data_IF_273201180172
#
_entry.id   IF_273201180172
#
_cell.length_a   1.000
_cell.length_b   1.000
_cell.length_c   1.000
_cell.angle_alpha   90.00
_cell.angle_beta   90.00
_cell.angle_gamma   90.00
#
_symmetry.space_group_name_H-M   'P 1'
#
loop_
_entity.id
_entity.type
_entity.pdbx_description
1 polymer ?
#
# COMPACT_ATOMS: atom_id res chain seq x y z
N UNK A 1 -30.82 -9.26 -31.78
CA UNK A 1 -29.39 -8.86 -31.41
C UNK A 1 -28.86 -10.26 -31.74
N UNK A 2 -28.92 -11.27 -30.79
CA UNK A 2 -28.53 -12.22 -30.80
C UNK A 2 -28.83 -14.05 -31.91
N UNK A 3 -29.82 -13.52 -32.28
CA UNK A 3 -30.51 -14.82 -32.95
C UNK A 3 -30.16 -13.69 -34.37
N UNK A 4 -29.75 -12.27 -34.52
CA UNK A 4 -29.23 -11.71 -35.94
C UNK A 4 -27.79 -12.12 -36.00
N UNK A 5 -27.22 -12.28 -35.15
CA UNK A 5 -25.77 -12.83 -35.15
C UNK A 5 -25.72 -13.93 -35.93
N UNK A 6 -26.43 -15.02 -35.32
CA UNK A 6 -26.83 -16.14 -35.27
C UNK A 6 -26.75 -16.51 -36.78
N UNK A 7 -28.12 -15.60 -37.93
CA UNK A 7 -28.06 -15.72 -38.47
C UNK A 7 -26.92 -15.51 -39.64
N UNK A 8 -26.28 -14.41 -39.31
CA UNK A 8 -24.89 -13.44 -39.68
C UNK A 8 -24.23 -14.72 -40.17
N UNK A 9 -23.96 -15.76 -38.63
CA UNK A 9 -22.67 -16.56 -39.23
C UNK A 9 -23.28 -18.05 -40.14
N UNK A 10 -24.61 -18.27 -39.61
CA UNK A 10 -25.41 -19.17 -40.71
C UNK A 10 -24.77 -19.00 -41.73
N UNK A 11 -24.94 -17.56 -42.62
CA UNK A 11 -25.30 -17.47 -43.86
C UNK A 11 -26.14 -17.79 -44.67
N UNK A 12 -27.50 -18.12 -43.71
CA UNK A 12 -28.86 -18.23 -44.59
C UNK A 12 -29.66 -17.58 -43.44
N UNK A 13 -31.33 -17.49 -44.25
CA UNK A 13 -31.97 -17.23 -42.99
C UNK A 13 -32.92 -18.62 -42.60
N UNK A 14 -33.92 -18.84 -41.79
CA UNK A 14 -34.74 -19.55 -41.68
C UNK A 14 -35.49 -20.54 -42.75
N UNK A 15 -35.05 -21.72 -42.93
CA UNK A 15 -35.59 -22.63 -43.83
C UNK A 15 -34.88 -22.32 -45.30
N UNK A 16 -33.78 -20.89 -45.41
CA UNK A 16 -33.43 -21.28 -46.70
C UNK A 16 -32.29 -21.80 -47.24
N UNK A 17 -32.89 -22.10 -48.21
CA UNK A 17 -31.56 -23.57 -48.80
C UNK A 17 -31.00 -22.66 -49.92
N UNK A 18 -29.25 -22.18 -49.78
CA UNK A 18 -28.37 -21.78 -49.58
C UNK A 18 -26.83 -22.42 -49.86
N UNK A 19 -26.25 -22.56 -50.89
CA UNK A 19 -24.36 -23.44 -50.88
C UNK A 19 -23.63 -22.51 -49.84
N UNK A 20 -23.75 -21.29 -49.82
CA UNK A 20 -23.42 -20.47 -48.47
C UNK A 20 -23.62 -20.73 -47.25
N UNK A 21 -24.56 -21.70 -46.59
CA UNK A 21 -24.77 -22.36 -45.27
C UNK A 21 -23.90 -23.07 -44.44
N UNK A 22 -22.90 -22.23 -43.39
CA UNK A 22 -22.37 -22.82 -42.92
C UNK A 22 -22.70 -23.82 -41.70
N UNK A 23 -23.88 -23.10 -41.47
CA UNK A 23 -24.04 -24.36 -39.90
C UNK A 23 -25.68 -24.36 -40.18
N UNK A 24 -26.63 -25.28 -39.09
CA UNK A 24 -27.99 -25.18 -38.88
C UNK A 24 -28.11 -24.81 -37.48
N UNK A 25 -29.61 -24.04 -37.59
CA UNK A 25 -30.30 -23.95 -36.53
C UNK A 25 -30.27 -25.02 -35.44
N UNK A 26 -29.89 -24.97 -34.20
CA UNK A 26 -30.56 -26.93 -33.12
C UNK A 26 -31.47 -25.90 -31.90
N UNK A 27 -32.11 -25.12 -32.19
CA UNK A 27 -32.68 -24.77 -31.05
C UNK A 27 -31.96 -23.23 -30.15
N UNK A 28 -32.55 -23.03 -29.30
CA UNK A 28 -32.05 -22.48 -28.13
C UNK A 28 -31.49 -22.74 -26.83
N UNK A 29 -30.57 -22.39 -25.94
CA UNK A 29 -30.58 -22.61 -24.61
C UNK A 29 -30.79 -21.40 -23.47
N UNK A 30 -31.18 -20.95 -22.19
CA UNK A 30 -31.47 -20.26 -21.52
C UNK A 30 -30.32 -19.89 -20.86
N UNK A 31 -29.51 -18.80 -20.43
CA UNK A 31 -28.50 -18.12 -19.95
C UNK A 31 -28.58 -17.50 -18.90
N UNK A 32 -28.30 -17.67 -17.39
CA UNK A 32 -28.18 -16.30 -16.59
C UNK A 32 -27.21 -15.67 -16.60
N UNK A 33 -27.41 -14.05 -16.54
CA UNK A 33 -26.37 -13.13 -16.97
C UNK A 33 -26.47 -11.89 -15.84
N UNK A 34 -25.71 -11.73 -15.29
CA UNK A 34 -26.29 -10.41 -14.01
C UNK A 34 -25.34 -9.46 -14.28
N UNK A 35 -27.01 -8.40 -14.35
CA UNK A 35 -26.31 -6.65 -14.90
C UNK A 35 -26.03 -5.99 -13.76
N UNK A 36 -25.89 -4.55 -14.14
CA UNK A 36 -25.78 -3.30 -13.08
C UNK A 36 -27.72 -2.86 -12.87
N UNK A 37 -28.78 -3.34 -13.46
CA UNK A 37 -29.62 -3.77 -13.45
C UNK A 37 -30.64 -4.96 -12.74
N UNK A 38 -29.73 -5.45 -12.40
CA UNK A 38 -30.36 -7.26 -11.66
C UNK A 38 -29.97 -8.87 -13.10
N UNK A 39 -30.49 -9.64 -12.49
CA UNK A 39 -30.41 -11.03 -13.43
C UNK A 39 -31.25 -10.65 -14.42
N UNK A 40 -30.87 -10.99 -15.50
CA UNK A 40 -31.45 -10.99 -17.12
C UNK A 40 -31.27 -12.86 -17.37
N UNK A 41 -32.45 -13.38 -18.18
CA UNK A 41 -31.55 -14.38 -18.67
C UNK A 41 -32.28 -14.68 -19.99
N UNK A 42 -30.79 -14.73 -20.68
CA UNK A 42 -30.32 -14.42 -22.13
C UNK A 42 -30.87 -15.74 -23.09
N UNK A 43 -31.17 -15.86 -24.15
CA UNK A 43 -32.18 -16.91 -24.92
C UNK A 43 -30.51 -17.05 -25.91
N UNK A 44 -29.84 -17.52 -26.34
CA UNK A 44 -28.39 -18.36 -26.43
C UNK A 44 -29.06 -19.12 -28.00
N UNK A 45 -28.44 -18.33 -28.89
CA UNK A 45 -28.95 -19.60 -30.06
C UNK A 45 -27.84 -20.75 -30.32
N UNK A 46 -28.62 -22.16 -30.46
CA UNK A 46 -27.69 -23.38 -30.59
C UNK A 46 -27.87 -23.39 -32.09
N UNK A 47 -26.21 -23.55 -32.54
CA UNK A 47 -25.74 -24.26 -33.77
C UNK A 47 -25.48 -25.29 -33.91
N UNK A 48 -25.59 -26.07 -34.84
CA UNK A 48 -24.82 -27.57 -35.22
C UNK A 48 -23.82 -27.16 -36.59
N UNK A 49 -22.63 -28.14 -36.48
CA UNK A 49 -21.83 -27.96 -37.56
C UNK A 49 -20.87 -26.60 -36.89
N UNK A 50 -21.23 -25.87 -36.29
CA UNK A 50 -20.45 -24.54 -35.93
C UNK A 50 -20.36 -24.31 -33.99
N UNK A 51 -19.46 -23.15 -33.94
CA UNK A 51 -20.16 -22.93 -32.32
C UNK A 51 -20.62 -21.57 -32.60
N UNK A 52 -21.40 -21.28 -31.48
CA UNK A 52 -22.24 -19.84 -31.77
C UNK A 52 -21.13 -19.53 -30.67
N UNK A 53 -20.53 -17.96 -31.37
CA UNK A 53 -19.46 -16.44 -30.41
C UNK A 53 -19.90 -15.44 -30.77
N UNK A 54 -20.85 -15.28 -29.52
CA UNK A 54 -21.46 -13.72 -29.70
C UNK A 54 -20.20 -12.61 -29.61
N UNK A 55 -20.47 -11.68 -30.50
CA UNK A 55 -19.58 -10.56 -30.40
C UNK A 55 -19.65 -9.30 -28.84
N UNK A 56 -21.54 -9.73 -27.89
CA UNK A 56 -22.07 -8.99 -26.89
C UNK A 56 -21.45 -9.40 -25.75
N UNK A 57 -21.39 -10.55 -25.48
CA UNK A 57 -20.90 -11.09 -24.29
C UNK A 57 -19.72 -12.04 -24.32
N UNK A 58 -18.97 -11.49 -24.05
CA UNK A 58 -17.17 -13.02 -23.80
C UNK A 58 -17.92 -14.28 -23.32
N UNK A 59 -17.54 -15.48 -24.05
CA UNK A 59 -17.71 -16.51 -23.47
C UNK A 59 -17.25 -17.40 -22.23
N UNK A 60 -18.05 -17.58 -21.41
CA UNK A 60 -18.25 -18.15 -20.09
C UNK A 60 -18.43 -16.71 -18.94
N UNK A 61 -18.62 -15.78 -19.33
CA UNK A 61 -18.95 -14.51 -18.46
C UNK A 61 -20.19 -14.92 -18.20
N UNK A 62 -20.73 -14.97 -17.26
CA UNK A 62 -22.18 -14.97 -16.32
C UNK A 62 -22.50 -13.23 -15.66
N UNK A 63 -20.93 -12.19 -15.48
CA UNK A 63 -21.37 -11.02 -14.92
C UNK A 63 -21.48 -9.64 -15.66
N UNK A 64 -21.71 -8.71 -15.91
CA UNK A 64 -21.23 -7.37 -16.27
C UNK A 64 -19.87 -7.02 -15.80
N UNK A 65 -18.63 -6.59 -16.59
CA UNK A 65 -17.41 -6.40 -15.52
C UNK A 65 -17.63 -5.03 -14.46
N UNK A 66 -18.56 -4.06 -14.81
CA UNK A 66 -19.14 -3.49 -13.85
C UNK A 66 -19.33 -4.04 -12.50
N UNK A 67 -20.21 -5.07 -12.13
CA UNK A 67 -20.53 -6.13 -11.40
C UNK A 67 -19.24 -6.82 -10.54
N UNK A 68 -18.29 -7.56 -11.50
CA UNK A 68 -17.14 -8.05 -11.23
C UNK A 68 -16.70 -6.96 -10.40
N UNK A 69 -16.03 -5.67 -11.02
CA UNK A 69 -15.25 -4.68 -10.50
C UNK A 69 -16.53 -3.81 -8.96
N UNK A 70 -16.93 -4.23 -9.12
CA UNK A 70 -18.17 -3.79 -7.53
C UNK A 70 -17.73 -5.07 -6.80
N UNK A 71 -17.47 -6.37 -6.84
CA UNK A 71 -17.70 -7.10 -6.00
C UNK A 71 -16.42 -6.94 -5.60
N UNK A 72 -15.22 -6.72 -6.69
CA UNK A 72 -13.60 -6.97 -6.08
C UNK A 72 -13.22 -5.69 -5.27
N UNK A 73 -13.96 -4.44 -5.37
CA UNK A 73 -13.64 -2.92 -4.62
C UNK A 73 -14.83 -3.13 -3.26
N UNK A 74 -15.97 -4.02 -3.24
CA UNK A 74 -16.17 -4.64 -1.96
C UNK A 74 -14.66 -5.29 -1.26
N UNK A 75 -14.68 -6.29 -1.76
CA UNK A 75 -13.94 -7.30 -1.29
C UNK A 75 -12.68 -6.22 -0.98
N UNK A 76 -11.95 -5.14 -1.46
CA UNK A 76 -10.88 -4.66 -1.24
C UNK A 76 -10.97 -3.58 -0.04
N UNK A 77 -12.50 -3.25 0.11
CA UNK A 77 -12.53 -2.27 1.17
C UNK A 77 -12.94 -2.81 2.39
N UNK A 78 -12.99 -4.82 2.36
CA UNK A 78 -12.79 -5.38 3.70
C UNK A 78 -14.43 -6.02 3.91
N UNK A 79 -15.14 -6.13 3.30
CA UNK A 79 -16.03 -6.57 2.73
C UNK A 79 -16.00 -8.22 3.01
N UNK A 80 -16.61 -8.96 3.95
CA UNK A 80 -16.50 -10.45 4.33
C UNK A 80 -17.10 -11.41 2.68
N UNK A 81 -16.29 -12.20 2.23
CA UNK A 81 -16.94 -12.91 1.23
C UNK A 81 -18.69 -13.48 1.86
N UNK A 82 -18.77 -13.88 2.51
CA UNK A 82 -20.65 -13.92 3.03
C UNK A 82 -21.12 -12.58 2.73
N UNK A 83 -21.15 -11.37 3.42
CA UNK A 83 -21.41 -10.00 3.43
C UNK A 83 -21.60 -9.74 1.97
N UNK A 84 -20.66 -10.01 1.01
CA UNK A 84 -20.14 -10.12 -0.87
C UNK A 84 -21.62 -11.16 -1.03
N UNK A 85 -21.86 -11.76 -0.56
CA UNK A 85 -23.29 -12.75 -1.43
C UNK A 85 -24.63 -12.00 -0.95
N UNK A 86 -24.68 -11.83 0.45
CA UNK A 86 -25.92 -11.05 0.84
C UNK A 86 -26.17 -9.97 -0.23
N UNK A 87 -24.76 -9.22 -0.35
CA UNK A 87 -25.02 -7.71 -1.11
C UNK A 87 -25.79 -8.00 -2.06
N UNK A 88 -24.61 -8.92 -3.00
CA UNK A 88 -24.59 -9.40 -4.05
C UNK A 88 -26.13 -9.37 -4.39
N UNK A 89 -27.02 -10.43 -3.28
CA UNK A 89 -28.44 -10.86 -3.40
C UNK A 89 -29.42 -9.84 -3.95
N UNK A 90 -29.20 -8.60 -2.85
CA UNK A 90 -30.07 -7.08 -2.48
C UNK A 90 -30.17 -6.57 -3.82
N UNK A 91 -28.88 -6.54 -4.16
CA UNK A 91 -28.36 -5.11 -5.00
C UNK A 91 -28.68 -5.72 -6.56
N UNK A 92 -28.62 -6.92 -6.89
CA UNK A 92 -28.57 -7.39 -8.07
C UNK A 92 -29.72 -8.99 -8.35
N UNK A 93 -30.23 -9.05 -7.58
CA UNK A 93 -31.02 -10.36 -7.11
C UNK A 93 -30.31 -11.95 -7.75
N UNK A 94 -28.79 -12.12 -7.21
CA UNK A 94 -28.25 -13.22 -7.25
C UNK A 94 -27.12 -12.89 -6.79
N UNK A 95 -26.62 -14.31 -5.60
CA UNK A 95 -25.85 -14.15 -4.40
C UNK A 95 -24.53 -14.53 -5.79
N UNK A 96 -23.12 -14.02 -5.14
CA UNK A 96 -22.02 -14.30 -5.44
C UNK A 96 -21.14 -15.21 -4.50
N UNK A 97 -21.15 -16.43 -4.90
CA UNK A 97 -20.46 -17.65 -4.18
C UNK A 97 -19.42 -17.02 -3.44
N UNK A 98 -18.66 -17.54 -2.34
CA UNK A 98 -17.32 -17.20 -1.91
C UNK A 98 -15.60 -17.04 -2.75
N UNK A 99 -16.51 -18.55 -3.90
CA UNK A 99 -15.64 -18.82 -4.85
C UNK A 99 -15.42 -18.02 -5.56
N UNK A 100 -16.58 -17.48 -6.37
CA UNK A 100 -16.50 -16.97 -7.07
C UNK A 100 -16.23 -15.24 -6.86
N UNK A 101 -16.17 -14.84 -5.66
CA UNK A 101 -15.25 -13.92 -5.20
C UNK A 101 -13.91 -14.32 -4.86
N UNK A 102 -13.20 -15.20 -4.29
CA UNK A 102 -11.87 -15.64 -4.71
C UNK A 102 -11.65 -15.56 -5.92
N UNK A 103 -11.68 -16.16 -6.79
CA UNK A 103 -11.43 -16.08 -7.84
C UNK A 103 -11.49 -14.74 -9.14
N UNK A 104 -12.14 -13.71 -8.60
CA UNK A 104 -12.26 -12.64 -9.20
C UNK A 104 -11.26 -11.77 -8.59
N UNK A 105 -10.70 -11.77 -6.95
CA UNK A 105 -9.82 -11.53 -6.44
C UNK A 105 -8.52 -11.48 -7.12
N UNK A 106 -8.39 -13.11 -7.25
CA UNK A 106 -6.67 -13.62 -7.71
C UNK A 106 -6.34 -12.85 -8.86
N UNK A 107 -7.44 -12.42 -9.74
CA UNK A 107 -7.12 -12.02 -11.00
C UNK A 107 -7.36 -10.64 -10.57
N UNK A 108 -7.52 -9.87 -9.71
CA UNK A 108 -7.46 -8.34 -9.34
C UNK A 108 -5.87 -8.59 -8.78
N UNK A 109 -5.45 -9.11 -7.79
CA UNK A 109 -4.35 -9.13 -7.19
C UNK A 109 -2.87 -9.30 -8.22
N UNK A 110 -3.14 -9.85 -9.71
CA UNK A 110 -2.28 -10.07 -10.52
C UNK A 110 -1.98 -8.62 -10.98
N UNK A 111 -2.93 -7.66 -11.08
CA UNK A 111 -2.83 -6.16 -11.60
C UNK A 111 -2.48 -5.46 -10.34
N UNK A 112 -2.76 -5.61 -9.16
CA UNK A 112 -2.02 -5.19 -7.60
C UNK A 112 -0.94 -5.72 -7.94
N UNK A 113 -0.47 -6.81 -7.72
CA UNK A 113 1.29 -7.09 -7.59
C UNK A 113 2.21 -6.67 -9.39
N UNK A 114 1.47 -6.62 -10.46
CA UNK A 114 2.11 -5.99 -11.31
C UNK A 114 2.35 -4.32 -10.68
N UNK A 115 1.58 -3.85 -10.19
CA UNK A 115 1.46 -2.17 -9.87
C UNK A 115 2.84 -2.05 -8.57
N UNK A 116 2.93 -3.30 -7.59
CA UNK A 116 3.73 -3.16 -6.77
C UNK A 116 4.93 -3.72 -7.16
N UNK A 117 5.47 -4.44 -7.98
CA UNK A 117 6.79 -4.53 -8.86
C UNK A 117 7.18 -3.54 -9.83
N UNK A 118 6.02 -2.62 -10.02
CA UNK A 118 6.31 -1.47 -11.34
C UNK A 118 8.04 -1.26 -11.27
N UNK A 119 8.53 -0.22 -12.02
CA UNK A 119 10.16 -0.19 -12.31
C UNK A 119 10.17 1.32 -11.20
N UNK A 120 10.62 1.94 -10.91
CA UNK A 120 10.87 3.21 -10.60
C UNK A 120 11.52 4.23 -11.12
N UNK A 121 11.04 5.32 -11.58
CA UNK A 121 11.38 5.66 -12.78
C UNK A 121 12.29 7.31 -12.35
N UNK A 122 11.75 7.54 -11.16
CA UNK A 122 11.76 9.23 -10.74
C UNK A 122 13.46 8.37 -9.86
N UNK A 123 13.61 10.22 -9.11
CA UNK A 123 14.49 9.89 -7.91
C UNK A 123 13.82 10.72 -6.89
N UNK A 124 13.64 9.86 -5.38
CA UNK A 124 13.28 10.10 -4.18
C UNK A 124 14.07 10.46 -3.36
N UNK A 125 14.44 12.12 -3.06
CA UNK A 125 14.97 12.34 -2.25
C UNK A 125 15.12 12.08 -0.80
N UNK A 126 13.75 12.19 -0.39
CA UNK A 126 13.75 11.13 0.84
C UNK A 126 12.33 9.98 0.71
N UNK A 127 12.86 9.28 1.42
CA UNK A 127 12.01 7.59 1.65
C UNK A 127 11.81 7.79 3.12
N UNK A 128 10.19 7.25 3.75
CA UNK A 128 9.27 6.88 5.26
C UNK A 128 9.23 5.30 4.51
N UNK A 129 9.88 4.47 5.87
CA UNK A 129 9.92 3.27 5.70
C UNK A 129 9.31 2.78 7.48
N UNK A 130 8.22 1.72 7.00
CA UNK A 130 7.84 1.12 8.22
C UNK A 130 7.37 -0.38 8.09
N UNK A 131 7.07 -0.96 9.17
CA UNK A 131 6.18 -2.25 9.48
C UNK A 131 5.02 -2.01 9.95
N UNK A 132 4.06 -2.88 9.72
CA UNK A 132 2.63 -2.62 9.54
C UNK A 132 2.52 -4.43 10.04
N UNK A 133 2.32 -5.13 11.03
CA UNK A 133 2.37 -6.18 11.57
C UNK A 133 0.54 -6.61 11.42
N UNK A 134 0.26 -7.57 11.27
CA UNK A 134 -1.05 -8.08 10.51
C UNK A 134 -1.25 -9.76 11.38
N UNK A 135 -2.29 -9.90 11.47
CA UNK A 135 -2.40 -12.27 12.05
C UNK A 135 -2.97 -12.51 11.04
N UNK A 136 -2.10 -13.51 11.21
CA UNK A 136 -2.58 -14.85 9.83
C UNK A 136 -2.48 -16.06 10.36
N UNK A 137 -3.86 -16.97 10.87
CA UNK A 137 -3.80 -18.21 10.84
C UNK A 137 -2.95 -19.15 10.54
N UNK A 138 -2.15 -20.07 11.22
CA UNK A 138 -1.35 -21.17 10.61
C UNK A 138 -1.66 -22.09 11.73
N UNK A 139 -1.93 -23.73 11.10
CA UNK A 139 -1.94 -25.07 11.41
C UNK A 139 -2.74 -24.54 13.06
N UNK A 140 -3.64 -24.32 13.45
CA UNK A 140 -4.46 -23.73 14.51
C UNK A 140 -4.13 -22.33 15.36
N UNK A 141 -2.74 -22.15 14.82
CA UNK A 141 -2.24 -20.88 15.69
C UNK A 141 -2.36 -19.36 15.36
N UNK A 142 -2.05 -18.44 16.09
CA UNK A 142 -2.31 -16.99 15.02
C UNK A 142 -0.88 -16.59 15.62
N UNK A 143 -0.09 -16.31 13.89
CA UNK A 143 1.40 -16.11 13.70
C UNK A 143 0.91 -14.03 13.25
N UNK A 144 2.17 -13.40 13.74
CA UNK A 144 2.23 -12.21 13.20
C UNK A 144 2.96 -12.33 11.81
N UNK A 145 2.18 -11.44 10.79
CA UNK A 145 2.76 -11.34 9.39
C UNK A 145 3.19 -9.98 9.58
N UNK A 146 4.48 -9.55 9.01
CA UNK A 146 5.08 -8.20 8.90
C UNK A 146 4.71 -7.78 7.28
N UNK A 147 4.36 -6.69 7.47
CA UNK A 147 4.75 -5.80 5.82
C UNK A 147 5.29 -4.91 5.82
N UNK A 148 6.15 -4.71 5.07
CA UNK A 148 6.80 -3.73 5.07
C UNK A 148 6.51 -2.50 3.83
N UNK A 149 6.22 -1.20 4.65
CA UNK A 149 5.76 -0.46 3.36
C UNK A 149 6.84 0.84 3.34
N UNK A 150 7.11 1.32 1.75
CA UNK A 150 7.89 2.53 1.57
C UNK A 150 7.18 3.55 0.62
N UNK A 151 7.35 4.81 1.35
CA UNK A 151 6.76 6.25 0.81
C UNK A 151 8.01 6.63 0.25
N UNK A 152 8.03 7.03 -1.14
CA UNK A 152 8.66 8.19 -1.70
C UNK A 152 8.64 9.48 -2.09
N UNK A 153 9.17 10.70 -1.64
CA UNK A 153 9.46 12.11 -2.08
C UNK A 153 9.44 12.39 -3.08
N UNK A 154 9.38 12.19 -4.20
CA UNK A 154 10.03 12.57 -6.08
C UNK A 154 10.82 13.88 -5.71
N UNK A 155 11.57 14.13 -6.38
CA UNK A 155 12.53 15.25 -7.28
C UNK A 155 10.99 16.91 -7.05
N UNK A 156 10.13 16.56 -7.38
CA UNK A 156 8.48 17.43 -7.63
C UNK A 156 7.98 17.56 -6.61
N UNK A 157 8.64 17.08 -5.05
CA UNK A 157 7.86 17.42 -3.39
C UNK A 157 6.81 16.12 -3.87
N UNK A 158 6.34 15.10 -4.69
CA UNK A 158 4.99 14.27 -4.69
C UNK A 158 5.15 13.25 -3.97
N UNK A 159 4.15 12.52 -2.79
CA UNK A 159 4.31 11.21 -2.40
C UNK A 159 4.19 10.58 -3.30
N UNK A 160 4.86 9.36 -3.42
CA UNK A 160 4.68 8.03 -3.94
C UNK A 160 4.94 6.82 -2.84
N UNK A 161 3.45 6.14 -3.52
CA UNK A 161 4.14 4.70 -3.12
C UNK A 161 5.89 3.88 -3.40
N UNK A 162 6.52 3.50 -2.94
CA UNK A 162 7.63 2.99 -4.06
C UNK A 162 7.38 1.80 -3.91
N UNK A 163 6.90 0.82 -2.69
CA UNK A 163 6.96 -0.33 -2.37
C UNK A 163 6.46 -0.91 -1.32
N UNK A 164 5.77 -2.50 -0.89
CA UNK A 164 5.32 -3.16 0.26
C UNK A 164 5.80 -4.43 -0.12
N UNK A 165 6.08 -5.03 0.77
CA UNK A 165 6.13 -6.12 0.96
C UNK A 165 6.10 -7.03 2.26
N UNK A 166 5.73 -8.25 1.95
CA UNK A 166 5.80 -9.19 2.76
C UNK A 166 7.42 -9.36 3.97
N UNK A 167 7.10 -9.56 4.98
CA UNK A 167 8.10 -10.15 5.66
C UNK A 167 7.72 -11.00 7.31
N UNK A 168 8.77 -11.94 7.57
CA UNK A 168 8.24 -12.72 8.56
C UNK A 168 8.64 -11.96 10.15
N UNK A 169 9.09 -11.30 9.85
CA UNK A 169 9.96 -10.36 11.24
C UNK A 169 10.45 -9.11 10.78
N UNK A 170 10.61 -8.21 11.54
CA UNK A 170 11.94 -6.84 11.51
C UNK A 170 13.28 -6.75 11.46
N UNK A 171 13.52 -8.20 11.26
CA UNK A 171 15.11 -8.53 11.04
C UNK A 171 16.06 -8.15 10.26
N UNK A 172 17.35 -7.90 10.39
CA UNK A 172 17.94 -6.65 9.50
C UNK A 172 18.69 -7.48 8.13
N UNK A 173 18.18 -9.22 8.03
CA UNK A 173 18.13 -9.47 6.33
C UNK A 173 16.93 -9.26 5.65
N UNK A 174 15.71 -9.04 6.72
CA UNK A 174 14.46 -8.57 5.72
C UNK A 174 14.49 -7.12 5.28
N UNK A 175 14.75 -6.32 5.91
CA UNK A 175 14.83 -5.04 5.97
C UNK A 175 15.82 -4.87 4.70
N UNK A 176 16.80 -5.60 5.11
CA UNK A 176 18.17 -5.78 3.79
C UNK A 176 17.40 -6.35 2.18
N UNK A 177 17.08 -7.06 2.33
CA UNK A 177 16.68 -7.85 1.40
C UNK A 177 15.15 -6.36 0.45
N UNK A 178 14.19 -6.34 1.78
CA UNK A 178 13.34 -5.13 1.08
C UNK A 178 13.93 -3.92 0.57
N UNK A 179 14.71 -3.26 0.75
CA UNK A 179 16.02 -2.33 0.43
C UNK A 179 16.53 -2.60 -0.73
N UNK A 180 17.13 -3.66 -0.71
CA UNK A 180 17.55 -4.50 -2.23
C UNK A 180 16.71 -4.81 -3.22
N UNK A 181 15.58 -5.27 -3.03
CA UNK A 181 14.54 -5.08 -3.81
C UNK A 181 13.98 -3.58 -4.25
N UNK A 182 13.94 -2.60 -3.51
CA UNK A 182 13.19 -1.12 -3.69
C UNK A 182 14.27 -0.65 -4.92
N UNK A 183 16.05 -1.39 -4.12
CA UNK A 183 17.16 -0.83 -5.30
C UNK A 183 16.94 -1.56 -6.60
N UNK A 184 16.64 -3.08 -6.49
CA UNK A 184 16.52 -3.56 -8.35
C UNK A 184 15.38 -2.74 -9.00
N UNK A 185 14.02 -1.92 -8.59
CA UNK A 185 13.42 -1.54 -9.34
C UNK A 185 13.75 -0.03 -9.73
N UNK A 186 15.06 0.33 -9.18
CA UNK A 186 15.63 1.74 -9.26
C UNK A 186 15.14 2.84 -8.50
N UNK A 187 14.94 2.73 -7.41
CA UNK A 187 15.03 3.12 -5.99
C UNK A 187 16.33 3.95 -5.90
N UNK A 188 16.51 5.14 -6.29
CA UNK A 188 17.61 6.72 -6.88
C UNK A 188 17.45 7.44 -5.84
N UNK A 189 18.96 8.54 -5.98
CA UNK A 189 18.67 9.45 -5.30
C UNK A 189 18.37 10.00 -4.00
N UNK A 190 18.13 8.85 -3.02
CA UNK A 190 18.07 9.06 -1.37
C UNK A 190 19.03 9.96 -0.66
N UNK A 191 18.22 11.02 -0.44
CA UNK A 191 19.43 11.23 1.08
C UNK A 191 19.03 11.58 2.30
N UNK A 192 17.64 10.81 2.41
CA UNK A 192 17.16 10.29 3.64
C UNK A 192 16.28 9.93 3.80
N UNK A 193 16.59 8.39 4.57
CA UNK A 193 15.14 7.78 5.19
C UNK A 193 15.11 8.06 6.71
N UNK A 194 13.34 7.70 6.93
CA UNK A 194 12.95 8.42 7.78
C UNK A 194 11.98 7.14 8.48
N UNK A 195 12.03 6.54 9.84
CA UNK A 195 11.61 5.69 9.79
C UNK A 195 11.48 5.62 12.06
N UNK A 196 11.30 4.35 12.28
CA UNK A 196 11.49 4.62 13.80
C UNK A 196 12.66 3.54 14.24
N UNK A 197 13.21 3.30 15.34
CA UNK A 197 14.19 2.64 15.25
C UNK A 197 14.29 1.59 15.94
N UNK A 198 14.35 0.82 14.19
CA UNK A 198 14.57 -0.83 14.65
C UNK A 198 16.15 -1.32 14.05
N UNK A 199 17.16 -1.41 14.76
CA UNK A 199 18.54 -1.59 14.50
C UNK A 199 18.66 -2.66 13.18
N UNK A 200 18.22 -3.49 12.94
CA UNK A 200 18.07 -4.08 11.23
C UNK A 200 17.71 -3.28 10.19
N UNK A 201 17.21 -2.68 10.35
CA UNK A 201 16.71 -1.59 9.71
C UNK A 201 17.51 -0.08 9.35
N UNK A 202 17.89 0.76 10.08
CA UNK A 202 19.07 1.01 10.32
C UNK A 202 20.54 0.75 9.55
N UNK A 203 20.96 -0.81 10.24
CA UNK A 203 21.68 -1.23 9.61
C UNK A 203 22.04 -1.61 8.35
N UNK A 204 20.75 -1.87 7.79
CA UNK A 204 20.68 -2.45 6.32
C UNK A 204 19.98 -0.82 5.54
N UNK A 205 19.56 -0.16 5.83
CA UNK A 205 19.92 1.43 5.28
C UNK A 205 21.62 1.84 5.03
N UNK A 206 22.35 1.57 6.08
CA UNK A 206 23.83 1.64 5.39
C UNK A 206 24.59 0.77 4.85
N UNK A 207 24.16 -0.17 4.89
CA UNK A 207 24.81 -1.49 4.30
C UNK A 207 24.24 -0.81 2.19
N UNK A 208 23.29 -0.64 2.01
CA UNK A 208 22.26 -1.05 0.86
C UNK A 208 22.42 0.41 0.03
N UNK A 209 22.18 1.49 1.06
CA UNK A 209 22.48 2.78 0.94
C UNK A 209 23.71 3.86 1.24
N UNK A 210 24.77 3.72 1.30
CA UNK A 210 25.41 4.36 2.33
C UNK A 210 25.60 5.58 1.89
N UNK A 211 24.82 6.09 0.56
CA UNK A 211 25.17 7.13 0.86
C UNK A 211 24.08 8.39 1.22
N UNK A 212 22.92 7.97 1.60
CA UNK A 212 21.72 8.10 2.47
C UNK A 212 21.83 7.95 3.95
N UNK A 213 21.48 9.10 4.69
CA UNK A 213 21.06 9.21 5.90
C UNK A 213 20.10 8.53 6.18
N UNK A 214 19.71 8.10 7.93
CA UNK A 214 19.02 7.77 8.24
C UNK A 214 18.47 8.93 9.29
N UNK A 215 17.14 9.12 9.36
CA UNK A 215 16.47 10.00 10.38
C UNK A 215 15.35 9.27 11.59
N UNK A 216 15.83 9.39 12.67
CA UNK A 216 14.42 8.89 13.54
C UNK A 216 13.32 9.42 13.59
N UNK A 217 12.13 8.75 13.54
CA UNK A 217 10.74 10.02 13.16
C UNK A 217 11.04 10.31 14.96
N UNK A 218 10.90 11.63 14.94
CA UNK A 218 11.10 12.42 16.16
C UNK A 218 9.51 12.18 17.48
N UNK A 219 8.59 11.70 16.71
CA UNK A 219 7.28 11.31 17.51
C UNK A 219 7.35 9.91 17.97
N UNK A 220 8.20 9.01 17.46
CA UNK A 220 8.50 7.81 18.20
C UNK A 220 9.56 7.83 19.20
N UNK A 221 10.39 8.77 18.69
CA UNK A 221 11.70 9.27 19.93
C UNK A 221 10.75 9.95 21.13
N UNK A 222 10.16 10.61 20.93
CA UNK A 222 9.12 11.14 22.25
C UNK A 222 8.16 10.20 23.04
N UNK A 223 7.37 9.00 22.23
CA UNK A 223 6.99 8.34 23.11
C UNK A 223 7.63 7.32 23.52
N UNK A 224 9.17 6.32 22.66
CA UNK A 224 9.69 6.29 23.75
C UNK A 224 10.52 6.90 24.98
N UNK A 225 10.82 7.91 24.83
CA UNK A 225 10.97 8.77 26.12
C UNK A 225 10.17 8.65 27.33
N UNK A 226 9.05 9.83 26.16
CA UNK A 226 7.75 9.65 27.70
C UNK A 226 7.72 8.47 28.10
N UNK A 227 8.00 7.40 27.75
CA UNK A 227 7.32 6.03 28.50
C UNK A 227 8.14 5.75 29.68
N UNK A 228 9.16 6.62 29.34
CA UNK A 228 10.25 5.96 30.99
C UNK A 228 9.95 7.43 31.96
N UNK A 229 8.83 8.14 31.86
CA UNK A 229 8.83 9.15 32.73
C UNK A 229 7.26 8.60 33.49
N UNK A 230 7.23 9.23 34.74
CA UNK A 230 5.59 9.59 35.31
C UNK A 230 4.83 9.76 34.81
N UNK A 231 3.43 9.74 34.51
CA UNK A 231 1.99 10.05 34.23
C UNK A 231 2.49 11.69 34.13
N UNK A 232 2.11 11.71 35.73
CA UNK A 232 2.01 13.36 36.10
C UNK A 232 3.12 14.26 35.67
N UNK A 233 4.30 13.55 35.44
CA UNK A 233 5.40 14.63 34.65
C UNK A 233 5.69 15.07 32.65
N UNK A 234 4.71 13.82 32.19
CA UNK A 234 4.65 13.34 30.70
C UNK A 234 4.25 14.82 30.08
N UNK A 235 3.37 15.70 30.47
CA UNK A 235 3.00 16.85 29.87
C UNK A 235 4.55 17.76 29.74
N UNK A 236 4.81 18.27 30.82
CA UNK A 236 6.17 19.11 30.78
C UNK A 236 7.35 18.05 30.19
N UNK A 237 7.95 17.40 30.39
CA UNK A 237 8.50 16.26 29.61
C UNK A 237 8.25 17.00 28.00
N UNK A 238 6.90 16.13 27.44
CA UNK A 238 6.69 16.46 26.17
C UNK A 238 7.19 18.32 25.60
N UNK A 239 6.69 18.77 26.32
CA UNK A 239 7.29 20.09 26.18
C UNK A 239 8.40 20.95 25.78
N UNK A 240 9.56 20.27 26.42
CA UNK A 240 10.69 20.29 26.31
C UNK A 240 11.14 19.40 25.17
N UNK A 241 11.05 18.28 24.89
CA UNK A 241 11.05 17.46 24.20
C UNK A 241 11.37 18.02 22.43
N UNK A 242 9.78 18.54 22.86
CA UNK A 242 9.19 19.42 21.55
C UNK A 242 10.55 20.73 21.22
N UNK A 243 11.05 21.05 22.27
CA UNK A 243 11.88 22.60 22.48
C UNK A 243 13.06 22.05 21.62
N UNK A 244 13.69 21.03 21.69
CA UNK A 244 15.18 20.27 21.39
C UNK A 244 14.39 20.08 19.50
N UNK A 245 13.43 19.48 18.97
CA UNK A 245 13.32 20.27 17.61
C UNK A 245 12.51 21.26 16.89
N UNK A 246 12.76 22.13 18.12
CA UNK A 246 12.18 23.76 17.70
C UNK A 246 13.49 24.88 17.55
N UNK A 247 14.59 23.77 17.81
CA UNK A 247 15.65 24.94 17.49
C UNK A 247 15.91 25.33 15.63
N UNK A 248 16.44 26.72 15.72
CA UNK A 248 16.84 26.74 14.46
C UNK A 248 18.32 25.87 13.57
N UNK A 249 19.19 24.86 14.41
CA UNK A 249 20.60 24.91 14.10
C UNK A 249 20.76 23.18 14.64
N UNK A 250 21.57 22.84 14.00
CA UNK A 250 21.89 21.08 14.99
C UNK A 250 22.78 21.03 16.11
N UNK A 251 23.26 22.17 16.19
CA UNK A 251 24.19 22.31 17.46
C UNK A 251 23.75 22.79 18.42
N UNK A 252 22.49 23.63 18.43
CA UNK A 252 21.87 24.47 19.20
C UNK A 252 20.50 23.00 19.99
N UNK A 253 20.02 22.59 18.91
CA UNK A 253 19.11 21.25 18.99
C UNK A 253 20.01 20.38 19.95
N UNK A 254 21.24 20.03 19.65
CA UNK A 254 21.93 19.05 20.58
C UNK A 254 22.37 20.07 21.42
N UNK A 255 23.01 20.72 21.79
CA UNK A 255 22.82 22.10 23.29
C UNK A 255 21.67 22.07 23.97
N UNK A 256 20.50 21.90 23.35
CA UNK A 256 19.21 21.42 24.23
C UNK A 256 18.83 20.59 24.51
N UNK A 257 19.11 19.42 24.02
CA UNK A 257 19.25 17.99 24.43
C UNK A 257 20.09 17.61 25.50
N UNK A 258 20.93 17.82 25.54
CA UNK A 258 22.13 17.76 26.62
C UNK A 258 21.80 18.44 27.94
N UNK A 259 20.63 19.85 27.74
CA UNK A 259 20.66 20.40 28.95
C UNK A 259 18.94 20.25 29.26
N UNK A 260 18.20 19.31 28.75
CA UNK A 260 17.18 18.55 29.08
C UNK A 260 17.55 17.18 29.59
N UNK A 261 18.84 16.70 29.15
CA UNK A 261 19.18 15.08 30.10
C UNK A 261 19.63 15.52 31.23
N UNK A 262 20.55 16.55 31.02
CA UNK A 262 20.74 17.16 32.92
C UNK A 262 20.31 17.40 34.31
N UNK A 263 18.83 18.54 33.08
CA UNK A 263 17.67 18.46 34.28
C UNK A 263 16.88 17.34 34.84
N UNK A 264 17.25 16.49 33.89
CA UNK A 264 16.76 15.41 33.85
C UNK A 264 17.20 14.26 35.44
N UNK A 265 18.40 14.17 35.02
CA UNK A 265 19.75 13.47 35.62
C UNK A 265 19.36 14.22 37.50
N UNK A 266 19.56 15.73 37.44
CA UNK A 266 19.02 16.02 38.63
C UNK A 266 18.18 16.09 39.62
N UNK A 267 16.91 15.29 38.76
CA UNK A 267 15.78 14.83 39.13
C UNK A 267 15.69 13.47 39.51
N UNK A 268 16.70 12.82 39.42
CA UNK A 268 17.41 11.44 39.98
C UNK A 268 16.16 10.40 39.08
N UNK A 269 16.00 11.17 37.51
CA UNK A 269 15.25 10.33 36.41
C UNK A 269 16.37 9.64 35.34
N UNK A 270 17.31 8.97 36.20
CA UNK A 270 18.79 8.61 34.99
C UNK A 270 18.35 7.82 33.44
N UNK A 271 17.21 6.75 33.85
CA UNK A 271 16.88 6.06 32.90
C UNK A 271 16.34 7.27 31.42
N UNK A 272 15.51 8.17 32.08
CA UNK A 272 15.01 9.24 30.94
C UNK A 272 16.11 10.12 30.45
N UNK A 273 16.91 10.48 31.34
CA UNK A 273 17.84 11.11 31.15
C UNK A 273 18.96 10.67 29.92
N UNK A 274 18.91 8.97 30.39
CA UNK A 274 19.84 7.81 29.30
C UNK A 274 19.74 8.12 27.71
N UNK A 275 17.78 7.63 27.59
CA UNK A 275 17.09 7.77 26.73
C UNK A 275 17.04 8.91 25.60
N UNK A 276 17.35 9.89 26.46
CA UNK A 276 17.31 11.09 25.42
C UNK A 276 18.77 11.31 24.72
N UNK A 277 19.96 11.65 25.50
CA UNK A 277 21.10 11.38 25.04
C UNK A 277 21.56 10.50 24.05
N UNK A 278 21.44 9.14 24.27
CA UNK A 278 21.22 7.66 23.18
C UNK A 278 20.70 8.18 21.90
N UNK A 279 19.64 8.76 22.44
CA UNK A 279 18.71 8.73 20.95
C UNK A 279 18.57 10.02 19.84
N UNK A 280 19.02 11.45 20.76
CA UNK A 280 18.61 12.90 20.44
C UNK A 280 19.59 12.66 18.89
N UNK A 281 20.68 12.45 18.42
CA UNK A 281 21.77 12.48 17.26
C UNK A 281 20.96 11.87 16.37
N UNK A 282 20.57 11.34 16.22
CA UNK A 282 19.69 9.95 15.32
C UNK A 282 18.12 11.01 14.79
N UNK A 283 17.75 11.54 15.36
CA UNK A 283 16.79 12.81 15.47
C UNK A 283 16.87 14.01 14.75
N UNK A 284 18.36 14.14 14.51
CA UNK A 284 18.51 15.21 14.46
C UNK A 284 19.10 15.60 12.50
N UNK A 285 19.14 14.68 11.59
CA UNK A 285 19.95 14.19 10.73
C UNK A 285 18.76 15.28 9.29
N UNK A 286 17.60 15.62 9.60
CA UNK A 286 16.68 16.36 8.98
C UNK A 286 17.72 17.61 9.15
N UNK A 287 18.32 17.98 9.67
CA UNK A 287 18.75 19.14 10.27
C UNK A 287 19.66 19.55 8.90
N UNK A 288 20.12 18.68 8.00
CA UNK A 288 21.11 18.97 7.24
C UNK A 288 20.38 19.15 5.55
N UNK A 289 19.27 19.13 5.84
CA UNK A 289 18.21 19.19 4.61
C UNK A 289 18.02 21.12 4.70
N UNK A 290 17.00 21.26 3.88
CA UNK A 290 16.88 22.82 3.65
C UNK A 290 15.95 22.46 4.59
N UNK A 291 15.79 23.64 5.41
CA UNK A 291 14.99 24.26 6.07
C UNK A 291 13.28 24.16 6.23
N UNK A 292 13.25 24.56 5.09
CA UNK A 292 11.50 24.50 4.48
C UNK A 292 11.06 22.63 4.41
N UNK A 293 11.96 21.74 4.59
CA UNK A 293 11.60 20.74 4.42
C UNK A 293 11.16 20.06 6.36
N UNK A 294 12.01 20.73 7.31
CA UNK A 294 12.22 19.76 8.44
C UNK A 294 11.07 19.54 9.16
N UNK A 295 9.79 20.34 9.08
CA UNK A 295 8.80 19.96 9.74
C UNK A 295 8.15 18.71 8.79
N UNK A 296 8.34 18.00 8.16
CA UNK A 296 7.85 17.28 7.15
C UNK A 296 8.60 16.20 7.09
N UNK A 297 9.89 16.21 6.94
CA UNK A 297 10.70 15.19 6.91
C UNK A 297 11.42 14.15 8.14
N UNK A 298 11.17 15.43 9.35
CA UNK A 298 11.18 14.86 10.86
C UNK A 298 10.91 13.70 11.66
N UNK A 299 9.48 13.46 10.70
CA UNK A 299 8.48 12.52 11.27
C UNK A 299 7.89 11.61 10.46
N UNK A 300 7.74 10.51 10.91
CA UNK A 300 6.98 9.30 9.50
C UNK A 300 5.24 9.40 9.87
N UNK A 301 4.98 11.17 10.13
CA UNK A 301 3.13 11.06 9.91
C UNK A 301 2.88 10.78 8.68
N UNK A 302 3.69 10.73 7.47
CA UNK A 302 3.47 10.77 6.14
C UNK A 302 2.45 8.97 6.23
N UNK A 303 3.60 8.11 6.33
CA UNK A 303 3.45 6.80 6.57
C UNK A 303 2.52 6.08 7.74
N UNK A 304 2.60 6.87 8.87
CA UNK A 304 1.52 6.61 10.12
C UNK A 304 0.30 6.52 9.81
N UNK A 305 -0.11 8.12 9.17
CA UNK A 305 -1.90 7.97 8.29
C UNK A 305 -2.30 7.01 7.85
N UNK A 306 -1.45 6.42 6.62
CA UNK A 306 -1.42 5.56 5.45
C UNK A 306 -1.68 4.17 6.25
N UNK A 307 -0.70 3.94 7.34
CA UNK A 307 -0.95 2.59 8.09
C UNK A 307 -2.26 2.65 8.69
N UNK A 308 -2.65 3.72 9.57
CA UNK A 308 -3.73 3.88 10.32
C UNK A 308 -5.25 3.26 8.94
N UNK A 309 -4.99 3.60 8.16
CA UNK A 309 -6.34 3.37 7.09
C UNK A 309 -5.84 2.01 6.79
N UNK A 310 -4.72 1.39 6.49
CA UNK A 310 -4.45 0.25 6.26
C UNK A 310 -5.23 -1.04 7.14
N UNK A 311 -4.85 -0.27 8.61
CA UNK A 311 -5.25 -1.31 9.71
C UNK A 311 -7.14 -0.83 10.06
N UNK A 312 -7.36 -0.33 9.77
CA UNK A 312 -8.99 -0.24 9.76
C UNK A 312 -9.47 -1.17 8.90
N UNK A 313 -9.14 -1.24 7.58
CA UNK A 313 -9.62 -2.16 6.71
C UNK A 313 -9.32 -3.59 6.93
N UNK A 314 -7.87 -3.92 7.66
CA UNK A 314 -7.39 -4.86 8.02
C UNK A 314 -8.04 -5.57 9.08
N UNK A 315 -8.77 -4.92 9.79
CA UNK A 315 -9.69 -5.06 11.50
C UNK A 315 -10.83 -5.67 10.89
N UNK A 316 -11.73 -5.59 9.75
CA UNK A 316 -12.45 -6.28 9.38
C UNK A 316 -12.44 -7.37 8.65
N UNK A 317 -11.31 -7.87 8.23
CA UNK A 317 -10.91 -9.09 7.63
C UNK A 317 -10.35 -10.27 8.77
N UNK A 318 -10.23 -9.14 10.00
CA UNK A 318 -9.47 -10.35 11.57
C UNK A 318 -8.43 -10.77 10.77
N UNK A 319 -8.35 -12.14 10.74
CA UNK A 319 -7.02 -13.07 10.03
C UNK A 319 -6.94 -13.20 9.00
N UNK A 320 -6.00 -13.26 8.49
CA UNK A 320 -5.42 -13.92 6.75
C UNK A 320 -4.99 -15.72 7.37
N UNK A 321 -5.52 -15.99 5.31
CA UNK A 321 -5.31 -17.47 5.76
C UNK A 321 -3.32 -17.78 5.34
N UNK A 322 -3.07 -16.78 4.63
CA UNK A 322 -1.56 -16.86 4.34
C UNK A 322 -0.79 -14.83 4.15
N UNK A 323 0.40 -15.30 4.45
CA UNK A 323 0.88 -13.73 4.17
C UNK A 323 0.57 -12.98 2.98
N UNK A 324 0.88 -13.95 2.39
CA UNK A 324 0.28 -13.32 0.40
C UNK A 324 -0.89 -12.56 0.28
N UNK A 325 -1.70 -13.22 0.92
CA UNK A 325 -3.56 -12.81 1.01
C UNK A 325 -3.13 -11.50 1.50
N UNK A 326 -2.39 -11.31 3.07
CA UNK A 326 -2.24 -9.79 3.60
C UNK A 326 -1.79 -8.83 2.89
N UNK A 327 -0.44 -9.12 2.35
CA UNK A 327 0.57 -8.40 1.70
C UNK A 327 -0.76 -8.04 0.53
N UNK A 328 -1.67 -8.83 -0.29
CA UNK A 328 -2.52 -7.77 -1.94
C UNK A 328 -3.50 -7.12 -1.07
N UNK A 329 -4.25 -7.39 0.26
CA UNK A 329 -4.99 -6.92 0.89
C UNK A 329 -4.57 -5.24 1.00
N UNK A 330 -2.97 -5.07 1.70
CA UNK A 330 -2.44 -3.80 2.13
C UNK A 330 -2.13 -3.81 0.31
N UNK A 331 -1.61 -3.81 -0.34
CA UNK A 331 -0.98 -3.32 -1.49
C UNK A 331 -2.00 -2.50 -2.46
N UNK A 332 -3.12 -3.41 -2.33
CA UNK A 332 -4.73 -3.15 -3.02
C UNK A 332 -4.86 -1.56 -2.53
N UNK A 333 -5.12 -1.96 -1.30
CA UNK A 333 -5.40 0.03 -0.80
C UNK A 333 -4.16 0.86 -0.36
N UNK A 334 -2.87 0.34 -0.89
CA UNK A 334 -1.47 0.92 -1.34
C UNK A 334 -2.34 1.94 -2.37
N UNK A 335 -2.24 0.99 -3.51
CA UNK A 335 -2.81 1.60 -5.60
C UNK A 335 -3.99 2.06 -4.81
N UNK A 336 -4.85 1.64 -4.18
CA UNK A 336 -6.21 2.86 -4.35
C UNK A 336 -5.54 4.48 -3.49
N UNK A 337 -4.94 4.34 -3.00
CA UNK A 337 -4.67 5.48 -2.36
C UNK A 337 -3.81 6.03 -3.15
N UNK A 338 -2.80 6.11 -3.75
CA UNK A 338 -1.76 6.47 -4.72
C UNK A 338 -2.41 6.65 -5.86
N UNK A 339 -3.86 6.68 -6.72
CA UNK A 339 -4.75 6.75 -7.49
C UNK A 339 -5.63 7.93 -6.50
N UNK A 340 -5.72 8.36 -5.55
CA UNK A 340 -5.89 9.12 -4.90
C UNK A 340 -5.44 10.58 -5.45
N UNK A 341 -5.99 11.94 -5.25
CA UNK A 341 -5.48 12.99 -5.01
C UNK A 341 -4.74 13.31 -3.42
N UNK A 342 -3.14 12.38 -4.05
CA UNK A 342 -2.49 12.67 -2.19
C UNK A 342 -1.06 14.01 -3.29
N UNK A 343 -1.67 14.85 -2.46
CA UNK A 343 -1.19 16.37 -2.54
C UNK A 343 0.43 16.71 -2.64
N UNK A 344 1.27 16.97 -2.77
CA UNK A 344 2.20 17.84 -2.76
C UNK A 344 2.40 17.53 -0.74
N UNK A 345 3.77 16.37 -0.52
CA UNK A 345 4.40 16.32 0.39
C UNK A 345 5.40 18.38 1.26
N UNK A 346 6.28 18.54 0.09
CA UNK A 346 7.07 19.48 0.14
C UNK A 346 6.41 20.42 -0.34
N UNK A 347 6.79 21.87 -0.57
CA UNK A 347 6.51 22.93 -1.23
C UNK A 347 7.83 23.01 -2.34
N UNK A 348 7.46 23.19 -3.83
CA UNK A 348 8.64 23.19 -4.67
C UNK A 348 9.28 22.02 -5.17
N UNK A 349 10.51 22.26 -5.57
CA UNK A 349 11.07 21.15 -6.49
C UNK A 349 11.97 21.04 -5.39
N UNK A 350 12.57 19.55 -5.24
CA UNK A 350 13.65 19.07 -4.26
C UNK A 350 14.84 18.57 -5.16
N UNK A 351 15.51 19.54 -4.80
CA UNK A 351 16.87 19.86 -5.58
C UNK A 351 17.88 18.44 -5.63
N UNK A 352 17.99 17.24 -6.89
CA UNK A 352 18.59 16.26 -6.43
C UNK A 352 20.04 16.60 -6.90
N UNK A 353 20.60 15.52 -6.13
CA UNK A 353 22.26 15.66 -5.99
C UNK A 353 23.28 15.94 -6.85
N UNK A 354 22.73 15.86 -7.74
CA UNK A 354 23.68 16.65 -8.77
C UNK A 354 23.68 17.74 -9.26
N UNK A 355 22.48 18.85 -8.46
CA UNK A 355 22.38 20.23 -8.81
C UNK A 355 23.55 20.92 -7.74
N UNK A 356 23.48 20.20 -6.87
CA UNK A 356 24.88 20.80 -5.35
C UNK A 356 25.97 20.83 -5.94
N UNK A 357 26.80 19.69 -6.92
CA UNK A 357 27.96 20.02 -7.87
C UNK A 357 28.43 20.55 -8.40
N UNK A 358 27.38 21.70 -9.09
CA UNK A 358 27.48 22.73 -10.06
C UNK A 358 27.50 24.18 -9.83
N UNK A 359 27.30 24.36 -8.40
CA UNK A 359 27.52 25.67 -7.68
C UNK A 359 28.65 25.70 -6.84
N UNK A 360 29.82 24.74 -6.52
CA UNK A 360 30.80 25.18 -5.87
C UNK A 360 32.08 25.35 -6.60
N UNK A 361 31.65 25.67 -7.78
CA UNK A 361 33.22 25.99 -8.81
C UNK A 361 33.25 27.23 -8.74
#
# INVERSE_FOLDING_TARGET
MLDEEADQLVGAGPYERTDERAAYRAGHYERGFTTTSGQVTLKMSKLKGMRFVTAVIERYKRRETSVEEAIIEMHLAGVSTRRIEDVSEILWGAGVSAGTVSNLNDRAFKAVDEWRCRPLAREYPYVYIDGIYLKRSWGGSYENVAVMVAIGVNEDGYREVVGCAESFTESKECWRDFLSWLKSRGLRGMRMFTGDKAAGMVGSIAEVFPGAKYQRCTVHFYRNALAKFPKSKRSQVAAMLKAIHAMESREAAAAKAEAVADDRESMRLKEAAKVVRDGYAETLAYCEMPCEHWRRIRTNNAIERLNREIRRRTRVVGTFPDGKSALMLVAARLKYVAGSEWGPLLPGRVASQRAVVLTAS
#
